data_IF_300926844816
#
_entry.id   IF_300926844816
#
_cell.length_a   1.000
_cell.length_b   1.000
_cell.length_c   1.000
_cell.angle_alpha   90.00
_cell.angle_beta   90.00
_cell.angle_gamma   90.00
#
_symmetry.space_group_name_H-M   'P 1'
#
loop_
_entity.id
_entity.type
_entity.pdbx_description
1 polymer ?
#
# COMPACT_ATOMS: atom_id res chain seq x y z
N UNK A 1 12.93 4.20 15.08
CA UNK A 1 12.68 3.36 15.12
C UNK A 1 12.28 2.70 13.86
N UNK A 2 13.06 1.59 13.84
CA UNK A 2 13.40 0.83 12.01
C UNK A 2 11.78 0.09 11.90
N UNK A 3 11.44 0.88 11.11
CA UNK A 3 9.71 0.67 10.57
C UNK A 3 9.92 -0.68 10.11
N UNK A 4 9.26 -1.97 10.70
CA UNK A 4 9.33 -3.38 9.95
C UNK A 4 8.04 -3.12 8.65
N UNK A 5 8.69 -3.72 7.69
CA UNK A 5 7.86 -4.13 6.80
C UNK A 5 7.13 -5.63 7.32
N UNK A 6 5.74 -4.96 7.80
CA UNK A 6 4.80 -6.34 7.96
C UNK A 6 2.85 -5.75 7.51
N UNK A 7 2.31 -6.58 7.75
CA UNK A 7 1.20 -6.39 7.02
C UNK A 7 0.06 -5.34 8.06
N UNK A 8 0.34 -5.49 9.55
CA UNK A 8 0.05 -4.34 10.16
C UNK A 8 0.32 -2.94 10.04
N UNK A 9 1.64 -2.97 9.27
CA UNK A 9 2.59 -1.68 9.59
C UNK A 9 2.52 -1.06 8.41
N UNK A 10 1.94 -2.15 7.10
CA UNK A 10 1.28 -1.76 5.98
C UNK A 10 -0.32 -0.95 5.77
N UNK A 11 -0.68 -1.90 7.01
CA UNK A 11 -2.53 -1.53 7.40
C UNK A 11 -2.31 -0.02 7.90
N UNK A 12 -1.49 0.21 8.92
CA UNK A 12 -1.29 1.44 9.18
C UNK A 12 -0.85 2.44 8.49
N UNK A 13 -0.36 2.27 7.38
CA UNK A 13 -0.11 3.40 6.23
C UNK A 13 -1.63 3.78 5.27
N UNK A 14 -1.84 2.35 5.26
CA UNK A 14 -2.79 2.45 4.05
C UNK A 14 -3.99 3.29 5.15
N UNK A 15 -4.39 3.40 6.27
CA UNK A 15 -5.07 3.75 7.34
C UNK A 15 -4.80 5.74 7.27
N UNK A 16 -3.14 5.63 7.94
CA UNK A 16 -2.84 6.82 7.48
C UNK A 16 -3.17 8.05 6.05
N UNK A 17 -3.43 7.09 5.03
CA UNK A 17 -3.02 7.61 3.75
C UNK A 17 -4.47 7.91 3.60
N UNK A 18 -5.64 7.03 4.03
CA UNK A 18 -7.19 7.19 3.57
C UNK A 18 -7.50 8.34 4.56
N UNK A 19 -6.76 8.28 5.87
CA UNK A 19 -7.88 9.55 6.70
C UNK A 19 -7.17 11.11 6.22
N UNK A 20 -6.04 10.96 5.56
CA UNK A 20 -5.63 12.56 4.37
C UNK A 20 -6.76 12.92 3.20
N UNK A 21 -6.71 11.56 2.52
CA UNK A 21 -7.12 11.49 1.25
C UNK A 21 -9.05 12.17 1.23
N UNK A 22 -9.17 11.17 2.43
CA UNK A 22 -10.87 11.13 2.41
C UNK A 22 -11.42 12.11 3.73
N UNK A 23 -10.46 12.79 3.99
CA UNK A 23 -10.74 13.76 5.23
C UNK A 23 -11.84 14.60 5.49
N UNK A 24 -12.69 14.26 6.37
CA UNK A 24 -14.39 14.27 6.44
C UNK A 24 -15.46 14.02 5.88
N UNK A 25 -15.01 13.82 4.60
CA UNK A 25 -16.02 12.77 3.78
C UNK A 25 -16.60 11.31 3.66
N UNK A 26 -15.81 10.48 4.41
CA UNK A 26 -15.71 8.95 4.40
C UNK A 26 -14.99 8.54 5.93
N UNK A 27 -15.49 7.39 6.58
CA UNK A 27 -14.46 7.09 7.32
C UNK A 27 -13.52 6.46 6.82
N UNK A 28 -12.22 6.53 7.23
CA UNK A 28 -11.62 5.27 6.54
C UNK A 28 -11.58 4.04 6.80
N UNK A 29 -12.18 3.21 7.97
CA UNK A 29 -12.18 2.00 8.04
C UNK A 29 -13.73 1.62 7.25
N UNK A 30 -14.33 2.15 6.40
CA UNK A 30 -15.76 2.19 5.45
C UNK A 30 -14.79 1.91 4.18
N UNK A 31 -13.97 2.84 4.08
CA UNK A 31 -13.30 2.21 2.29
C UNK A 31 -13.14 1.19 2.09
N UNK A 32 -13.27 1.20 1.00
CA UNK A 32 -12.85 -0.20 0.38
C UNK A 32 -11.86 0.09 -0.54
N UNK A 33 -11.04 -1.20 -1.00
CA UNK A 33 -9.70 -0.62 -2.20
C UNK A 33 -10.76 -0.84 -3.30
N UNK A 34 -11.44 -1.27 -3.66
CA UNK A 34 -12.66 -1.04 -5.08
C UNK A 34 -13.23 0.15 -5.23
N UNK A 35 -13.14 0.99 -3.71
CA UNK A 35 -13.28 2.57 -3.90
C UNK A 35 -12.48 3.15 -4.54
N UNK A 36 -11.18 2.91 -4.45
CA UNK A 36 -10.24 3.66 -5.07
C UNK A 36 -10.31 3.54 -6.64
N UNK A 37 -10.25 5.19 -6.61
CA UNK A 37 -9.76 5.23 -8.58
C UNK A 37 -8.07 4.15 -8.81
N UNK A 38 -7.89 4.49 -9.94
CA UNK A 38 -6.78 3.88 -10.20
C UNK A 38 -5.63 4.52 -9.73
N UNK A 39 -5.76 5.95 -10.21
CA UNK A 39 -4.79 7.14 -9.23
C UNK A 39 -4.90 6.91 -8.01
N UNK A 40 -5.49 7.07 -7.53
CA UNK A 40 -5.56 7.13 -5.72
C UNK A 40 -4.95 5.93 -5.14
N UNK A 41 -5.33 4.55 -5.99
CA UNK A 41 -4.37 3.52 -5.86
C UNK A 41 -2.79 3.84 -6.20
N UNK A 42 -2.72 4.19 -7.07
CA UNK A 42 -1.04 4.51 -7.28
C UNK A 42 -0.63 5.04 -6.23
N UNK A 43 -1.09 6.53 -5.83
CA UNK A 43 -0.67 7.42 -4.71
C UNK A 43 -0.45 6.75 -3.91
N UNK A 44 -1.80 5.53 -2.99
CA UNK A 44 -1.41 4.72 -2.12
C UNK A 44 0.02 4.07 -2.27
N UNK A 45 0.42 3.39 -2.93
CA UNK A 45 1.29 2.32 -3.08
C UNK A 45 2.38 3.47 -3.46
N UNK A 46 2.43 4.36 -3.90
CA UNK A 46 4.24 5.36 -4.06
C UNK A 46 4.06 6.08 -2.19
N UNK A 47 2.67 6.12 -1.43
CA UNK A 47 3.18 6.34 0.09
C UNK A 47 3.34 5.55 0.65
N UNK A 48 3.62 4.21 0.28
CA UNK A 48 3.48 3.06 1.03
C UNK A 48 5.04 3.20 0.54
N UNK A 49 5.41 2.86 -0.54
CA UNK A 49 7.23 2.94 -0.70
C UNK A 49 7.45 3.82 -0.30
N UNK A 50 7.53 4.99 -0.48
CA UNK A 50 8.03 6.09 0.35
C UNK A 50 8.16 5.89 1.88
N UNK A 51 7.67 4.71 2.62
CA UNK A 51 7.28 4.81 4.18
C UNK A 51 7.98 3.99 4.61
N UNK A 52 8.90 2.93 3.77
CA UNK A 52 9.29 1.47 3.98
C UNK A 52 10.40 1.70 3.05
N UNK A 53 10.52 2.40 2.26
CA UNK A 53 12.08 2.33 1.64
C UNK A 53 12.00 1.25 0.41
N UNK A 54 11.18 0.93 -0.32
CA UNK A 54 10.36 -0.35 -0.90
C UNK A 54 10.24 0.06 -2.24
N UNK A 55 10.37 -0.97 -3.22
CA UNK A 55 9.67 -0.81 -4.56
C UNK A 55 8.76 -1.71 -5.07
N UNK A 56 7.56 -1.67 -5.53
CA UNK A 56 6.45 -2.54 -5.47
C UNK A 56 5.72 -2.46 -6.79
N UNK A 57 5.70 -1.02 -7.40
CA UNK A 57 4.60 -0.42 -8.09
C UNK A 57 4.79 -1.34 -9.30
N UNK A 58 6.32 -1.43 -9.70
CA UNK A 58 6.14 -2.66 -11.31
C UNK A 58 5.27 -3.69 -10.98
N UNK A 59 5.53 -4.17 -9.72
CA UNK A 59 4.68 -5.60 -9.88
C UNK A 59 3.02 -5.50 -9.15
N UNK A 60 2.62 -4.44 -9.47
CA UNK A 60 1.33 -4.04 -9.15
C UNK A 60 0.29 -5.09 -10.28
N UNK A 61 0.80 -4.77 -11.38
CA UNK A 61 0.04 -5.65 -12.73
C UNK A 61 -0.02 -7.42 -12.15
N UNK A 62 0.57 -7.87 -11.14
CA UNK A 62 0.43 -8.89 -11.03
C UNK A 62 -0.77 -9.20 -9.59
N UNK A 63 -1.19 -8.39 -8.90
CA UNK A 63 -1.97 -7.98 -8.06
C UNK A 63 -3.30 -8.98 -8.28
N UNK A 64 -4.38 -9.62 -8.14
CA UNK A 64 -5.09 -9.87 -8.00
C UNK A 64 -6.53 -9.88 -6.68
N UNK A 65 -5.99 -9.46 -6.04
CA UNK A 65 -7.11 -9.07 -4.87
C UNK A 65 -7.71 -7.85 -4.93
N UNK A 66 -9.18 -8.15 -4.14
CA UNK A 66 -10.08 -7.09 -3.82
C UNK A 66 -10.00 -6.51 -2.79
N UNK A 67 -9.50 -7.09 -1.80
CA UNK A 67 -9.30 -6.03 -0.13
C UNK A 67 -7.81 -5.32 0.30
N UNK A 68 -8.14 -4.66 1.11
CA UNK A 68 -6.65 -4.53 1.70
C UNK A 68 -5.81 -5.70 2.58
N UNK A 69 -6.54 -6.41 3.39
CA UNK A 69 -5.58 -7.08 3.54
C UNK A 69 -4.81 -7.89 2.30
N UNK A 70 -5.30 -8.34 1.34
CA UNK A 70 -4.86 -9.34 0.34
C UNK A 70 -3.63 -8.07 -0.20
N UNK A 71 -3.97 -6.54 -0.49
CA UNK A 71 -3.08 -5.80 -0.89
C UNK A 71 -1.74 -5.81 0.20
N UNK A 72 -2.10 -5.58 1.28
CA UNK A 72 -1.00 -5.81 2.16
C UNK A 72 -0.03 -6.64 2.24
N UNK A 73 -0.61 -7.91 2.29
CA UNK A 73 0.06 -8.74 1.80
C UNK A 73 0.90 -8.87 0.80
N UNK A 74 0.31 -8.83 -0.37
CA UNK A 74 1.16 -8.43 -1.84
C UNK A 74 2.23 -7.55 -1.24
N UNK A 75 1.63 -6.39 -0.87
CA UNK A 75 2.56 -5.57 -0.70
C UNK A 75 4.02 -6.10 0.03
N UNK A 76 4.18 -6.77 1.54
CA UNK A 76 4.80 -6.80 1.99
C UNK A 76 5.86 -8.33 0.92
N UNK A 77 5.31 -9.09 0.60
CA UNK A 77 5.56 -10.44 -0.25
C UNK A 77 6.49 -9.93 -1.47
N UNK A 78 6.23 -8.60 -2.11
CA UNK A 78 6.92 -8.28 -3.03
C UNK A 78 7.85 -6.95 -2.32
N UNK A 79 8.04 -6.20 -1.49
CA UNK A 79 8.81 -5.58 -1.22
C UNK A 79 9.89 -6.35 -0.10
N UNK A 80 9.85 -7.23 0.22
CA UNK A 80 11.11 -8.23 1.07
C UNK A 80 11.67 -9.18 -0.09
N UNK A 81 10.99 -8.91 -1.65
CA UNK A 81 11.91 -9.45 -2.66
C UNK A 81 12.90 -8.37 -2.86
N UNK A 82 14.41 -8.76 -2.62
CA UNK A 82 15.55 -7.80 -2.81
C UNK A 82 15.45 -7.07 -4.10
N UNK A 83 15.51 -5.69 -4.18
CA UNK A 83 15.65 -5.45 -5.82
C UNK A 83 16.60 -5.88 -6.38
N UNK A 84 16.40 -6.44 -7.49
CA UNK A 84 17.49 -7.18 -8.55
C UNK A 84 17.83 -5.74 -9.21
N UNK A 85 18.76 -4.36 -8.42
CA UNK A 85 19.49 -4.07 -9.11
C UNK A 85 20.28 -4.31 -9.70
N UNK A 86 20.18 -5.01 -11.29
CA UNK A 86 21.27 -4.70 -12.00
C UNK A 86 22.21 -3.66 -12.31
N UNK A 87 24.24 -3.94 -12.14
CA UNK A 87 24.61 -3.07 -12.11
C UNK A 87 24.37 -2.50 -13.29
#
# INVERSE_FOLDING_TARGET
MDVVLDEASVKAQIRIFLERYYAEQRDPDEVKLGDLDSFTLIQLLLHIEDAFDIVVLEELHNFRGGGFDEFSAFVVQMGTRKPVHTP
#
